data_IF_020136307285
#
_entry.id   IF_020136307285
#
_cell.length_a   1.000
_cell.length_b   1.000
_cell.length_c   1.000
_cell.angle_alpha   90.00
_cell.angle_beta   90.00
_cell.angle_gamma   90.00
#
_symmetry.space_group_name_H-M   'P 1'
#
loop_
_entity.id
_entity.type
_entity.pdbx_description
1 polymer ?
#
# COMPACT_ATOMS: atom_id res chain seq x y z
N UNK A 1 -36.30 -42.50 -10.71
CA UNK A 1 -37.62 -41.06 -9.72
C UNK A 1 -36.29 -40.33 -9.02
N UNK A 2 -35.60 -39.48 -9.71
CA UNK A 2 -35.03 -38.29 -9.81
C UNK A 2 -35.67 -37.12 -9.65
N UNK A 3 -36.16 -36.33 -8.88
CA UNK A 3 -37.32 -34.69 -8.68
C UNK A 3 -35.92 -33.58 -9.20
N UNK A 4 -36.26 -33.52 -10.32
CA UNK A 4 -35.60 -32.03 -10.65
C UNK A 4 -36.68 -30.83 -10.04
N UNK A 5 -35.68 -30.08 -9.22
CA UNK A 5 -36.75 -28.98 -8.89
C UNK A 5 -36.14 -27.67 -9.92
N UNK A 6 -36.94 -26.95 -10.36
CA UNK A 6 -37.13 -26.03 -11.17
C UNK A 6 -37.23 -24.97 -10.39
N UNK A 7 -36.25 -23.56 -9.96
CA UNK A 7 -36.99 -22.74 -9.39
C UNK A 7 -36.99 -21.52 -10.05
N UNK A 8 -38.36 -21.17 -10.50
CA UNK A 8 -38.84 -19.99 -11.27
C UNK A 8 -38.21 -18.86 -10.38
N UNK A 9 -37.08 -17.61 -11.07
CA UNK A 9 -37.03 -16.62 -10.67
C UNK A 9 -38.01 -15.81 -10.94
N UNK A 10 -39.20 -15.13 -9.79
CA UNK A 10 -39.99 -14.11 -10.40
C UNK A 10 -39.41 -12.88 -10.61
N UNK A 11 -39.83 -12.17 -11.68
CA UNK A 11 -39.53 -10.97 -12.32
C UNK A 11 -39.65 -9.73 -11.15
N UNK A 12 -39.48 -8.58 -10.79
CA UNK A 12 -39.51 -7.24 -10.15
C UNK A 12 -40.84 -6.86 -9.82
N UNK A 13 -42.08 -6.96 -9.17
CA UNK A 13 -42.94 -6.07 -8.92
C UNK A 13 -42.62 -4.78 -8.63
N UNK A 14 -43.19 -3.88 -9.58
CA UNK A 14 -42.84 -2.34 -9.17
C UNK A 14 -44.23 -1.77 -8.38
N UNK A 15 -43.76 -1.00 -6.98
CA UNK A 15 -45.01 -0.30 -6.73
C UNK A 15 -45.58 -1.02 -5.82
N UNK A 16 -44.83 -0.84 -4.36
CA UNK A 16 -45.45 -0.60 -3.20
C UNK A 16 -45.09 0.50 -1.99
N UNK A 17 -46.23 1.25 -1.97
CA UNK A 17 -46.07 2.37 -0.77
C UNK A 17 -44.57 2.24 0.64
N UNK A 18 -43.63 2.84 0.53
CA UNK A 18 -42.95 2.79 1.47
C UNK A 18 -42.77 2.79 2.94
N UNK A 19 -43.87 3.18 3.47
CA UNK A 19 -44.94 2.91 5.01
C UNK A 19 -44.69 1.50 5.79
N UNK A 20 -44.81 0.43 4.90
CA UNK A 20 -45.13 -0.44 5.42
C UNK A 20 -43.84 -1.72 5.45
N UNK A 21 -42.43 -1.34 4.96
CA UNK A 21 -41.23 -1.59 5.07
C UNK A 21 -40.84 -1.65 6.51
N UNK A 22 -41.05 -0.14 7.21
CA UNK A 22 -40.57 0.31 8.52
C UNK A 22 -40.79 -0.86 9.60
N UNK A 23 -41.79 -1.17 9.50
CA UNK A 23 -42.76 -2.27 10.51
C UNK A 23 -42.21 -4.02 10.27
N UNK A 24 -41.92 -3.78 9.24
CA UNK A 24 -41.96 -5.52 8.83
C UNK A 24 -40.37 -5.43 8.87
N UNK A 25 -39.10 -4.51 9.16
CA UNK A 25 -37.80 -4.21 9.55
C UNK A 25 -37.78 -4.59 11.00
N UNK A 26 -37.99 -3.67 11.41
CA UNK A 26 -38.46 -3.84 13.05
C UNK A 26 -38.36 -4.66 13.51
N UNK A 27 -39.61 -5.67 13.20
CA UNK A 27 -40.14 -6.75 13.52
C UNK A 27 -38.93 -8.20 12.85
N UNK A 28 -38.07 -7.50 11.83
CA UNK A 28 -36.77 -8.78 11.32
C UNK A 28 -35.35 -8.67 12.55
N UNK A 29 -35.26 -7.18 12.98
CA UNK A 29 -33.99 -6.88 13.91
C UNK A 29 -34.26 -7.33 14.82
N UNK A 30 -35.49 -7.56 15.62
CA UNK A 30 -35.82 -8.04 17.04
C UNK A 30 -35.20 -9.75 16.56
N UNK A 31 -35.05 -10.28 15.67
CA UNK A 31 -34.34 -11.70 15.69
C UNK A 31 -33.14 -11.70 15.06
N UNK A 32 -32.49 -10.89 15.87
CA UNK A 32 -30.48 -10.99 15.79
C UNK A 32 -29.93 -11.23 14.55
N UNK A 33 -30.50 -11.24 13.52
CA UNK A 33 -29.80 -11.78 12.16
C UNK A 33 -29.44 -10.25 11.17
N UNK A 34 -28.36 -9.08 12.19
CA UNK A 34 -27.97 -8.25 11.19
C UNK A 34 -27.42 -7.95 10.47
N UNK A 35 -26.72 -9.42 9.63
CA UNK A 35 -26.22 -9.60 8.46
C UNK A 35 -27.22 -9.25 7.56
N UNK A 36 -28.51 -9.92 7.25
CA UNK A 36 -29.00 -10.43 5.98
C UNK A 36 -30.18 -9.06 5.50
N UNK A 37 -30.04 -8.01 6.33
CA UNK A 37 -31.50 -6.71 6.06
C UNK A 37 -30.43 -5.62 5.33
N UNK A 38 -31.36 -5.43 4.36
CA UNK A 38 -30.63 -4.57 3.40
C UNK A 38 -30.21 -3.05 4.10
N UNK A 39 -28.82 -2.53 4.28
CA UNK A 39 -28.21 -1.54 4.81
C UNK A 39 -29.08 -0.23 5.01
N UNK A 40 -29.51 -0.24 3.74
CA UNK A 40 -30.50 1.34 3.54
C UNK A 40 -32.08 0.76 3.83
N UNK A 41 -32.95 1.18 4.34
CA UNK A 41 -34.58 1.60 3.72
C UNK A 41 -34.50 3.04 3.95
N UNK A 42 -35.18 3.09 2.91
CA UNK A 42 -35.56 4.41 2.56
C UNK A 42 -34.38 5.68 2.85
N UNK A 43 -33.29 5.71 2.70
CA UNK A 43 -32.34 6.43 2.83
C UNK A 43 -31.69 6.84 4.36
N UNK A 44 -32.07 5.63 5.15
CA UNK A 44 -31.43 5.79 6.42
C UNK A 44 -30.52 4.54 6.52
N UNK A 45 -29.91 5.25 7.52
CA UNK A 45 -28.15 4.50 8.21
C UNK A 45 -28.46 3.94 9.37
N UNK A 46 -28.08 2.71 9.96
CA UNK A 46 -27.90 2.06 11.42
C UNK A 46 -26.51 2.72 11.89
N UNK A 47 -26.87 3.33 12.94
CA UNK A 47 -26.07 3.49 14.16
C UNK A 47 -25.89 2.59 15.17
N UNK A 48 -24.64 1.93 15.03
CA UNK A 48 -24.54 0.74 15.98
C UNK A 48 -24.90 0.96 17.62
N UNK A 49 -24.21 2.28 17.90
CA UNK A 49 -24.21 2.34 19.16
C UNK A 49 -25.27 3.10 19.88
N UNK A 50 -26.41 2.94 18.90
CA UNK A 50 -27.82 3.51 19.19
C UNK A 50 -29.00 2.43 18.78
N UNK A 51 -28.58 1.63 18.44
CA UNK A 51 -29.30 0.39 17.76
C UNK A 51 -30.34 0.62 17.09
N UNK A 52 -30.80 2.34 16.39
CA UNK A 52 -31.52 2.49 15.30
C UNK A 52 -31.14 3.33 14.19
N UNK A 53 -32.09 3.44 12.92
CA UNK A 53 -31.38 3.96 11.87
C UNK A 53 -32.18 5.43 11.84
N UNK A 54 -31.22 6.09 11.11
CA UNK A 54 -31.16 7.64 11.15
C UNK A 54 -31.05 8.22 9.76
N UNK A 55 -31.72 8.91 9.47
CA UNK A 55 -31.25 9.61 8.40
C UNK A 55 -29.94 10.47 8.20
N UNK A 56 -29.11 10.18 6.58
CA UNK A 56 -28.12 10.34 6.32
C UNK A 56 -27.25 11.61 7.50
N UNK A 57 -27.57 12.57 7.45
CA UNK A 57 -27.05 14.03 8.19
C UNK A 57 -27.41 13.93 9.60
N UNK A 58 -28.14 13.14 9.97
CA UNK A 58 -28.23 12.47 11.57
C UNK A 58 -27.47 11.43 12.12
N UNK A 59 -26.98 10.99 11.37
CA UNK A 59 -25.93 9.64 11.42
C UNK A 59 -24.81 10.70 11.17
N UNK A 60 -24.43 11.34 10.78
CA UNK A 60 -22.54 12.34 10.62
C UNK A 60 -22.85 13.48 12.07
N UNK A 61 -24.16 14.03 12.49
CA UNK A 61 -23.94 14.54 13.97
C UNK A 61 -24.01 13.93 14.47
N UNK A 62 -23.37 12.77 14.81
CA UNK A 62 -23.45 11.57 16.01
C UNK A 62 -21.51 11.30 15.69
N UNK A 63 -20.29 11.29 16.37
CA UNK A 63 -19.67 11.09 16.59
C UNK A 63 -19.03 9.38 16.50
N UNK A 64 -20.25 9.29 17.62
CA UNK A 64 -20.27 7.33 18.10
C UNK A 64 -21.01 6.40 16.93
N UNK A 65 -21.65 7.23 15.46
CA UNK A 65 -22.25 7.01 14.49
C UNK A 65 -21.06 6.25 13.55
N UNK A 66 -20.91 5.08 12.92
CA UNK A 66 -19.48 4.94 12.08
C UNK A 66 -20.32 3.79 10.86
N UNK A 67 -19.14 3.57 10.11
CA UNK A 67 -19.71 2.90 8.69
C UNK A 67 -18.59 1.72 9.57
N UNK A 68 -19.27 0.22 9.82
CA UNK A 68 -18.72 -0.80 10.59
C UNK A 68 -18.35 -1.67 9.65
N UNK A 69 -17.04 -1.31 8.86
CA UNK A 69 -16.72 -2.28 7.63
C UNK A 69 -15.82 -3.62 8.28
N UNK A 70 -15.42 -3.56 9.58
CA UNK A 70 -14.30 -4.61 10.06
C UNK A 70 -15.08 -6.32 9.98
N UNK A 71 -14.47 -6.81 9.48
CA UNK A 71 -15.05 -8.14 9.09
C UNK A 71 -14.88 -8.44 7.80
N UNK A 72 -15.38 -7.34 7.37
CA UNK A 72 -15.55 -7.77 5.43
C UNK A 72 -14.59 -6.81 4.50
N UNK A 73 -13.88 -5.88 5.25
CA UNK A 73 -12.66 -5.29 4.98
C UNK A 73 -11.96 -4.59 5.77
N UNK A 74 -10.75 -5.37 5.07
CA UNK A 74 -9.12 -5.57 5.45
C UNK A 74 -8.19 -4.36 4.71
N UNK A 75 -7.34 -3.55 5.63
CA UNK A 75 -6.64 -2.86 4.92
C UNK A 75 -4.89 -2.95 5.37
N UNK A 76 -4.23 -2.89 4.43
CA UNK A 76 -2.91 -3.74 4.33
C UNK A 76 -2.34 -1.65 4.28
N UNK A 77 -1.35 -1.60 5.31
CA UNK A 77 -1.14 -0.01 5.43
C UNK A 77 0.60 -0.49 5.97
N UNK A 78 0.94 -0.50 4.12
CA UNK A 78 2.53 -0.87 4.04
C UNK A 78 3.65 0.01 4.20
N UNK A 79 3.56 0.54 5.97
CA UNK A 79 4.97 1.09 6.16
C UNK A 79 4.53 2.64 5.44
N UNK A 80 5.60 3.52 4.48
CA UNK A 80 5.55 4.79 4.10
C UNK A 80 5.11 4.82 2.67
N UNK A 81 3.89 4.04 2.42
CA UNK A 81 3.43 3.95 1.27
C UNK A 81 2.04 4.70 1.27
N UNK A 82 1.86 5.59 2.34
CA UNK A 82 0.59 6.84 2.32
C UNK A 82 -0.85 6.34 3.36
N UNK A 83 -0.26 5.16 3.95
CA UNK A 83 -1.55 4.39 4.77
C UNK A 83 -2.33 5.73 5.95
N UNK A 84 -1.43 6.32 6.70
CA UNK A 84 -2.07 7.55 6.97
C UNK A 84 -3.13 8.51 6.51
N UNK A 85 -2.70 8.79 5.24
CA UNK A 85 -3.82 9.66 4.77
C UNK A 85 -5.26 8.70 4.37
N UNK A 86 -5.04 7.75 3.91
CA UNK A 86 -5.86 6.70 3.91
C UNK A 86 -6.54 6.51 5.41
N UNK A 87 -5.99 6.43 6.48
CA UNK A 87 -6.41 6.31 7.44
C UNK A 87 -7.42 7.53 7.69
N UNK A 88 -6.80 9.34 7.68
CA UNK A 88 -7.24 10.17 7.93
C UNK A 88 -8.61 10.13 7.31
N UNK A 89 -8.90 10.11 5.86
CA UNK A 89 -10.15 9.68 4.90
C UNK A 89 -10.71 8.93 5.40
N UNK A 90 -10.74 7.94 5.27
CA UNK A 90 -11.79 7.22 6.28
C UNK A 90 -12.24 7.13 7.61
N UNK A 91 -11.58 8.04 8.65
CA UNK A 91 -11.47 8.66 9.68
C UNK A 91 -12.69 9.76 9.62
N UNK A 92 -12.81 11.05 8.66
CA UNK A 92 -13.68 11.41 8.28
C UNK A 92 -14.83 11.56 7.83
N UNK A 93 -15.10 10.69 7.25
CA UNK A 93 -15.85 9.87 6.31
C UNK A 93 -16.61 8.77 7.54
N UNK A 94 -16.19 8.42 8.86
CA UNK A 94 -16.97 7.95 10.16
C UNK A 94 -16.34 6.05 9.75
N UNK A 95 -15.51 5.84 8.77
CA UNK A 95 -15.34 4.37 8.19
C UNK A 95 -14.84 4.11 9.01
N UNK A 96 -14.84 2.37 9.45
CA UNK A 96 -13.98 1.59 10.20
C UNK A 96 -13.99 0.54 9.12
N UNK A 97 -12.51 -0.04 9.01
CA UNK A 97 -11.61 -1.10 8.45
C UNK A 97 -11.19 -1.87 9.70
N UNK A 98 -10.96 -2.98 9.32
CA UNK A 98 -9.45 -3.97 9.85
C UNK A 98 -8.35 -3.21 9.29
N UNK A 99 -7.33 -2.45 9.91
CA UNK A 99 -5.95 -2.03 9.58
C UNK A 99 -5.10 -3.45 9.95
N UNK A 100 -4.63 -3.61 9.58
CA UNK A 100 -2.69 -3.98 9.67
C UNK A 100 -1.63 -3.10 9.65
N UNK A 101 -1.13 -2.89 10.69
CA UNK A 101 0.22 -1.98 10.70
C UNK A 101 0.58 -2.09 12.12
N UNK A 102 1.94 -1.77 12.30
CA UNK A 102 2.91 -1.73 10.76
C UNK A 102 3.48 -3.05 10.73
N UNK A 103 2.87 -4.20 11.11
CA UNK A 103 3.26 -5.52 10.82
C UNK A 103 2.75 -6.20 10.27
N UNK A 104 2.85 -7.52 8.73
CA UNK A 104 1.81 -8.04 8.22
C UNK A 104 1.45 -9.22 9.93
N UNK A 105 0.41 -9.48 10.00
CA UNK A 105 -0.58 -10.22 10.41
C UNK A 105 -0.93 -11.23 9.72
N UNK A 106 -0.36 -13.06 10.76
CA UNK A 106 -1.55 -13.98 10.00
C UNK A 106 -2.64 -14.12 10.10
N UNK A 107 -3.17 -14.64 9.94
CA UNK A 107 -4.12 -14.82 8.70
C UNK A 107 -4.91 -14.12 8.40
N UNK A 108 -5.89 -13.57 7.44
CA UNK A 108 -6.69 -12.40 7.15
C UNK A 108 -7.85 -13.50 7.80
N UNK A 109 -9.40 -12.95 8.79
CA UNK A 109 -10.00 -13.15 9.05
C UNK A 109 -10.73 -13.93 8.13
N UNK A 110 -11.20 -15.53 8.14
CA UNK A 110 -12.12 -15.75 6.82
C UNK A 110 -13.27 -15.17 6.66
N UNK A 111 -13.68 -14.50 7.73
CA UNK A 111 -15.11 -13.00 6.52
C UNK A 111 -14.35 -12.52 5.83
N UNK A 112 -13.17 -12.18 6.00
CA UNK A 112 -12.46 -11.20 4.46
C UNK A 112 -12.80 -10.65 3.26
N UNK A 113 -13.68 -10.21 2.67
CA UNK A 113 -14.32 -10.41 1.35
C UNK A 113 -13.77 -9.15 0.66
N UNK A 114 -13.30 -7.98 0.77
CA UNK A 114 -12.05 -6.92 0.20
C UNK A 114 -10.77 -6.47 0.91
N UNK A 115 -9.78 -6.93 0.44
CA UNK A 115 -8.47 -6.55 0.71
C UNK A 115 -8.03 -5.29 0.18
N UNK A 116 -7.58 -4.45 0.76
CA UNK A 116 -6.84 -3.12 -0.14
C UNK A 116 -5.14 -2.72 0.32
N UNK A 117 -4.51 -2.16 -0.19
CA UNK A 117 -3.40 -2.24 -0.20
C UNK A 117 -2.95 -0.63 -0.96
N UNK A 118 -2.05 0.24 0.06
CA UNK A 118 -1.42 1.56 -0.89
C UNK A 118 -0.48 1.35 -1.15
N UNK A 119 -0.56 1.13 -2.63
CA UNK A 119 1.41 0.71 -3.23
C UNK A 119 1.95 2.16 -3.81
N UNK A 120 3.04 1.74 -2.95
CA UNK A 120 4.20 3.08 -3.65
C UNK A 120 5.08 2.52 -3.85
N UNK A 121 5.84 3.50 -5.08
CA UNK A 121 7.03 2.90 -5.52
C UNK A 121 7.81 2.26 -4.42
N UNK A 122 8.57 1.05 -4.23
CA UNK A 122 9.20 0.21 -3.51
C UNK A 122 10.90 1.06 -2.79
N UNK A 123 11.38 1.38 -3.98
CA UNK A 123 12.50 2.44 -3.64
C UNK A 123 12.21 3.48 -2.90
N UNK A 124 11.02 4.16 -3.46
CA UNK A 124 10.80 5.68 -2.38
C UNK A 124 10.17 5.26 -1.26
N UNK A 125 9.79 4.44 -1.04
CA UNK A 125 9.15 3.63 0.29
C UNK A 125 10.35 3.35 1.04
N UNK A 126 11.08 2.53 0.53
CA UNK A 126 12.19 1.98 1.89
C UNK A 126 13.10 3.28 1.86
N UNK A 127 13.51 4.50 1.29
CA UNK A 127 14.00 5.57 1.43
C UNK A 127 13.56 6.75 2.57
N UNK A 128 12.21 6.93 2.02
CA UNK A 128 10.77 7.37 2.75
C UNK A 128 10.96 6.87 4.57
N UNK A 129 10.99 5.29 4.33
CA UNK A 129 11.01 4.85 5.82
C UNK A 129 12.44 5.15 6.39
N UNK A 130 13.57 4.89 5.93
CA UNK A 130 15.12 5.34 6.51
C UNK A 130 15.01 6.36 7.07
N UNK A 131 14.68 7.56 5.90
CA UNK A 131 15.18 9.07 6.46
C UNK A 131 13.80 9.24 7.26
N UNK A 132 12.60 8.62 7.65
CA UNK A 132 12.12 9.33 8.76
C UNK A 132 12.53 8.34 9.96
N UNK A 133 12.63 7.27 9.78
CA UNK A 133 13.86 6.43 11.13
C UNK A 133 14.79 7.30 11.64
N UNK A 134 15.53 7.91 10.69
CA UNK A 134 17.00 8.73 10.86
C UNK A 134 16.08 10.00 11.95
N UNK A 135 14.88 10.54 10.96
CA UNK A 135 14.93 12.36 11.93
C UNK A 135 13.94 11.92 12.85
N UNK A 136 13.04 10.73 13.41
CA UNK A 136 12.92 10.01 14.98
C UNK A 136 13.99 10.22 16.05
N UNK A 137 15.51 8.99 15.69
CA UNK A 137 15.91 8.29 16.43
C UNK A 137 17.11 9.43 16.58
N UNK A 138 17.64 9.23 18.39
CA UNK A 138 18.26 10.24 18.54
C UNK A 138 20.18 9.80 18.10
N UNK A 139 20.85 11.13 17.64
CA UNK A 139 21.77 11.08 17.16
C UNK A 139 22.67 11.13 18.52
N UNK A 140 24.42 10.30 18.35
CA UNK A 140 25.27 10.96 19.18
C UNK A 140 25.49 12.16 19.93
N UNK A 141 25.17 12.91 19.44
CA UNK A 141 25.12 14.49 19.65
C UNK A 141 23.94 15.22 19.74
N UNK A 142 22.82 14.97 19.85
CA UNK A 142 21.35 15.11 19.39
C UNK A 142 21.11 16.37 20.91
N UNK A 143 20.62 17.36 20.47
CA UNK A 143 20.20 18.49 21.29
C UNK A 143 18.78 17.98 21.72
N UNK A 144 18.29 16.97 21.05
CA UNK A 144 16.42 16.74 21.34
C UNK A 144 16.42 16.40 22.91
N UNK A 145 15.02 16.68 23.32
CA UNK A 145 14.97 15.68 24.29
C UNK A 145 14.58 14.20 24.37
N UNK A 146 15.32 13.29 25.37
CA UNK A 146 15.37 11.62 24.24
C UNK A 146 13.88 11.81 25.08
N UNK A 147 13.06 10.80 24.88
CA UNK A 147 12.06 10.48 25.24
C UNK A 147 12.19 8.81 25.01
N UNK A 148 11.45 7.84 26.14
CA UNK A 148 11.46 6.35 26.31
C UNK A 148 9.68 6.38 26.62
N UNK A 149 9.16 6.74 26.90
CA UNK A 149 7.83 6.44 27.07
C UNK A 149 6.70 6.44 25.93
N UNK A 150 6.30 7.06 25.75
CA UNK A 150 5.44 7.70 24.38
C UNK A 150 6.17 8.07 22.75
N UNK A 151 6.43 6.51 22.41
CA UNK A 151 6.75 6.63 20.93
C UNK A 151 5.77 7.89 19.99
N UNK A 152 4.69 8.54 20.43
CA UNK A 152 3.90 9.35 19.57
C UNK A 152 4.83 10.44 19.61
N UNK A 153 5.35 11.26 20.64
CA UNK A 153 6.06 12.48 21.36
C UNK A 153 7.00 12.55 19.85
N UNK A 154 7.86 11.93 19.28
CA UNK A 154 8.91 12.31 18.59
C UNK A 154 8.23 11.95 17.13
N UNK A 155 7.21 11.24 16.86
CA UNK A 155 6.42 11.10 15.68
C UNK A 155 5.85 12.42 15.58
N UNK A 156 5.02 13.40 16.47
CA UNK A 156 4.14 14.05 16.67
C UNK A 156 5.38 15.54 16.47
N UNK A 157 6.59 16.02 17.27
CA UNK A 157 6.82 16.79 17.61
C UNK A 157 9.17 16.33 17.33
N UNK A 158 9.21 15.72 15.95
CA UNK A 158 10.30 15.47 15.35
C UNK A 158 11.54 16.08 16.03
N UNK A 159 11.07 17.46 16.00
CA UNK A 159 12.13 18.44 16.07
C UNK A 159 12.90 18.77 17.81
N UNK A 160 11.74 18.11 18.56
CA UNK A 160 11.84 18.47 19.98
C UNK A 160 12.32 17.53 20.78
N UNK A 161 11.91 15.96 20.18
CA UNK A 161 11.98 15.15 20.57
C UNK A 161 12.44 13.76 20.35
N UNK A 162 13.44 13.08 20.33
CA UNK A 162 14.08 11.64 19.59
C UNK A 162 14.22 10.81 20.31
N UNK A 163 14.18 9.10 19.82
CA UNK A 163 13.86 8.00 20.17
C UNK A 163 15.19 6.97 20.09
N UNK A 164 14.92 6.71 21.75
CA UNK A 164 16.45 6.03 22.10
C UNK A 164 16.70 4.24 21.66
N UNK A 165 16.40 4.13 20.47
CA UNK A 165 16.56 2.66 19.65
C UNK A 165 17.29 2.42 18.88
N UNK A 166 18.22 2.04 21.05
CA UNK A 166 20.16 2.30 20.35
C UNK A 166 20.62 1.18 19.68
N UNK A 167 19.20 -0.09 19.10
CA UNK A 167 20.73 -1.12 17.91
C UNK A 167 20.58 0.02 16.25
N UNK A 168 18.83 0.22 16.42
CA UNK A 168 18.75 1.42 15.29
C UNK A 168 18.99 2.14 14.74
N UNK A 169 19.48 3.55 15.87
CA UNK A 169 19.89 4.53 15.92
C UNK A 169 21.55 4.02 15.80
N UNK A 170 22.48 3.00 16.07
CA UNK A 170 24.07 3.37 16.25
C UNK A 170 24.10 2.22 14.66
N UNK A 171 22.75 1.61 14.48
CA UNK A 171 23.18 1.37 12.63
C UNK A 171 22.73 2.23 11.93
N UNK A 172 21.70 3.32 11.13
CA UNK A 172 21.47 4.18 11.09
C UNK A 172 22.59 5.55 11.51
N UNK A 173 22.71 6.20 12.25
CA UNK A 173 23.57 7.22 12.51
C UNK A 173 24.77 6.91 12.66
N UNK A 174 25.80 5.82 13.75
CA UNK A 174 27.04 5.58 13.44
C UNK A 174 27.25 4.77 12.20
N UNK A 175 26.49 3.45 11.18
CA UNK A 175 27.24 2.92 10.33
C UNK A 175 27.56 3.24 9.30
N UNK A 176 25.60 4.09 8.72
CA UNK A 176 25.32 4.53 7.54
C UNK A 176 25.30 6.21 7.93
N UNK A 177 25.72 6.65 8.82
CA UNK A 177 25.77 8.32 8.88
C UNK A 177 24.36 9.13 8.53
N UNK A 178 23.31 8.47 8.73
CA UNK A 178 21.96 9.34 8.07
C UNK A 178 22.15 9.22 6.69
N UNK A 179 23.13 8.27 5.90
CA UNK A 179 23.23 8.55 4.08
C UNK A 179 22.20 6.98 4.10
N UNK A 180 21.25 7.49 3.28
CA UNK A 180 20.58 6.45 2.82
C UNK A 180 21.73 5.79 1.51
N UNK A 181 22.04 6.37 0.93
CA UNK A 181 22.94 6.07 -0.17
C UNK A 181 24.32 4.98 0.54
N UNK A 182 24.80 5.11 0.93
CA UNK A 182 25.91 4.09 1.79
C UNK A 182 25.26 3.00 2.20
N UNK A 183 23.57 2.78 3.06
CA UNK A 183 23.21 1.37 2.75
C UNK A 183 22.44 1.03 1.59
N UNK A 184 21.99 1.48 0.61
CA UNK A 184 21.41 1.39 -0.74
C UNK A 184 22.61 0.70 -1.20
N UNK A 185 23.94 1.46 -2.07
CA UNK A 185 24.66 0.91 -2.22
C UNK A 185 25.38 -0.63 -1.35
N UNK A 186 25.31 -0.59 -0.07
CA UNK A 186 26.04 -1.70 0.44
C UNK A 186 25.01 -3.28 0.24
N UNK A 187 23.62 -3.18 -0.79
CA UNK A 187 22.80 -3.72 -1.04
C UNK A 187 22.80 -4.39 -2.60
N UNK A 188 24.00 -3.42 -2.89
CA UNK A 188 24.14 -3.77 -4.43
C UNK A 188 24.71 -5.33 -4.03
N UNK A 189 24.07 -6.44 -5.28
CA UNK A 189 25.01 -7.38 -5.04
C UNK A 189 26.41 -7.96 -5.03
N UNK A 190 26.81 -8.96 -4.67
CA UNK A 190 28.37 -8.77 -5.02
C UNK A 190 28.95 -9.16 -6.29
N UNK A 191 28.63 -9.96 -7.35
CA UNK A 191 28.83 -9.72 -8.32
C UNK A 191 28.50 -8.82 -9.42
N UNK A 192 27.95 -7.35 -8.86
CA UNK A 192 27.53 -6.38 -9.32
C UNK A 192 28.58 -5.32 -8.90
N UNK A 193 29.36 -5.40 -7.78
CA UNK A 193 30.30 -4.63 -7.06
C UNK A 193 31.80 -4.86 -7.78
N UNK A 194 31.94 -5.92 -8.03
CA UNK A 194 33.34 -6.68 -8.55
C UNK A 194 34.92 -6.24 -7.46
N UNK A 195 34.28 -5.33 -6.48
CA UNK A 195 35.40 -4.72 -5.80
C UNK A 195 35.44 -5.87 -4.28
N UNK A 196 36.65 -5.93 -3.84
CA UNK A 196 38.03 -6.41 -2.86
C UNK A 196 36.89 -7.79 -1.85
N UNK A 197 37.61 -8.66 -1.47
CA UNK A 197 37.42 -10.11 -0.17
C UNK A 197 36.45 -9.32 0.85
N UNK A 198 35.56 -8.06 0.85
CA UNK A 198 35.07 -7.65 1.91
C UNK A 198 33.83 -7.24 1.57
N UNK A 199 33.33 -7.46 0.36
CA UNK A 199 32.33 -7.28 0.02
C UNK A 199 30.75 -8.35 0.10
N UNK A 200 30.80 -9.06 0.42
CA UNK A 200 30.52 -10.39 0.53
C UNK A 200 30.07 -9.99 2.20
N UNK A 201 30.89 -9.66 3.08
CA UNK A 201 30.23 -9.48 4.47
C UNK A 201 29.82 -8.04 4.52
N UNK A 202 30.06 -7.12 3.41
CA UNK A 202 29.06 -5.45 3.38
C UNK A 202 27.91 -5.75 3.06
N UNK A 203 27.63 -7.00 2.15
CA UNK A 203 26.14 -6.88 1.39
C UNK A 203 25.58 -7.89 2.98
N UNK A 204 25.76 -8.97 3.33
CA UNK A 204 24.66 -9.66 4.12
C UNK A 204 24.92 -8.64 5.35
N UNK A 205 25.27 -7.79 6.18
CA UNK A 205 25.39 -7.51 6.81
C UNK A 205 24.18 -6.34 6.68
N UNK A 206 24.23 -5.43 5.72
CA UNK A 206 23.20 -4.52 4.82
C UNK A 206 22.32 -5.17 4.50
N UNK A 207 21.97 -6.70 4.53
CA UNK A 207 20.72 -7.09 4.30
C UNK A 207 20.31 -7.86 5.75
N UNK A 208 20.96 -7.53 6.53
CA UNK A 208 20.69 -7.67 8.19
C UNK A 208 20.03 -5.73 8.54
N UNK A 209 20.70 -5.33 8.29
CA UNK A 209 20.77 -3.71 8.98
C UNK A 209 19.27 -3.14 8.45
N UNK A 210 18.85 -3.74 6.60
CA UNK A 210 18.13 -3.16 6.20
C UNK A 210 16.71 -3.94 6.62
N UNK A 211 16.46 -4.90 7.54
CA UNK A 211 15.36 -6.01 7.78
C UNK A 211 15.46 -5.48 9.34
N UNK A 212 16.03 -4.33 9.78
CA UNK A 212 15.65 -3.56 11.04
C UNK A 212 15.48 -2.89 11.31
N UNK A 213 15.00 -1.62 10.04
CA UNK A 213 14.72 -0.58 10.02
C UNK A 213 12.98 0.15 10.05
N UNK A 214 12.54 0.03 11.04
CA UNK A 214 10.64 -0.02 11.63
C UNK A 214 10.29 0.90 10.32
N UNK A 215 9.35 0.21 9.41
CA UNK A 215 8.47 0.76 7.96
C UNK A 215 9.71 0.38 6.88
N UNK A 216 10.60 -0.12 6.50
CA UNK A 216 11.13 -0.50 5.87
C UNK A 216 11.20 -1.91 5.96
N UNK A 217 11.26 -2.52 6.98
CA UNK A 217 11.61 -4.12 7.15
C UNK A 217 10.87 -5.03 6.41
N UNK A 218 9.54 -5.09 6.12
CA UNK A 218 8.75 -5.69 5.70
C UNK A 218 8.43 -5.25 4.09
N UNK A 219 8.40 -6.34 3.14
CA UNK A 219 8.46 -5.55 2.06
C UNK A 219 7.21 -6.25 1.34
N UNK A 220 6.61 -5.38 0.38
CA UNK A 220 4.78 -5.74 -0.08
C UNK A 220 4.79 -7.49 -0.73
N UNK A 221 5.96 -8.44 -0.83
CA UNK A 221 5.96 -9.82 -0.40
C UNK A 221 5.39 -10.29 0.72
N UNK A 222 6.39 -9.38 1.73
CA UNK A 222 5.86 -10.48 3.18
C UNK A 222 4.35 -9.95 3.56
N UNK A 223 3.80 -8.85 3.05
CA UNK A 223 2.56 -8.19 2.87
C UNK A 223 1.52 -9.07 2.70
N UNK A 224 2.42 -9.65 1.08
CA UNK A 224 1.27 -10.30 0.68
C UNK A 224 1.25 -12.02 0.51
N UNK A 225 2.36 -12.73 1.55
CA UNK A 225 2.63 -14.14 1.61
C UNK A 225 1.61 -14.68 1.40
N UNK A 226 0.38 -14.20 1.96
CA UNK A 226 -0.65 -15.36 2.43
C UNK A 226 -1.24 -15.20 0.65
N UNK A 227 -1.39 -14.55 0.07
CA UNK A 227 -1.95 -14.75 -1.43
C UNK A 227 -0.64 -14.98 -2.49
N UNK A 228 0.22 -15.78 -2.13
CA UNK A 228 1.00 -16.35 -2.82
C UNK A 228 1.40 -18.21 -2.64
N UNK A 229 1.43 -18.33 -3.29
CA UNK A 229 2.39 -20.68 -3.70
C UNK A 229 3.43 -20.52 -2.91
N UNK A 230 4.07 -21.09 -2.40
CA UNK A 230 5.01 -21.32 -1.77
C UNK A 230 5.87 -22.06 -3.02
N UNK A 231 5.37 -23.32 -3.99
CA UNK A 231 5.50 -23.46 -4.68
C UNK A 231 4.91 -23.58 -6.16
N UNK A 232 4.41 -22.85 -6.41
CA UNK A 232 3.55 -22.56 -7.24
C UNK A 232 2.76 -23.38 -8.43
N UNK A 233 2.00 -24.83 -6.89
CA UNK A 233 1.02 -25.95 -7.51
C UNK A 233 -0.15 -25.20 -7.99
N UNK A 234 -0.38 -24.02 -8.13
CA UNK A 234 -1.59 -23.70 -8.75
C UNK A 234 -2.64 -22.77 -7.32
N UNK A 235 -3.39 -22.69 -7.82
CA UNK A 235 -4.35 -21.40 -6.87
C UNK A 235 -4.76 -22.60 -5.76
N UNK A 236 -5.31 -24.25 -6.08
CA UNK A 236 -5.94 -24.28 -5.53
C UNK A 236 -5.67 -25.41 -4.05
N UNK A 237 -4.65 -24.89 -3.76
CA UNK A 237 -3.70 -24.91 -2.15
C UNK A 237 -3.67 -23.86 -1.92
N UNK A 238 -4.02 -22.71 -2.50
CA UNK A 238 -4.06 -20.99 -1.53
C UNK A 238 -5.21 -21.04 -0.92
N UNK A 239 -6.09 -22.19 -1.30
CA UNK A 239 -7.77 -22.55 -0.45
C UNK A 239 -7.38 -22.90 0.91
N UNK A 240 -6.34 -22.34 1.79
CA UNK A 240 -6.53 -22.07 3.48
C UNK A 240 -8.00 -21.40 3.25
N UNK A 241 -8.66 -21.53 4.05
CA UNK A 241 -10.29 -21.05 4.87
C UNK A 241 -10.20 -19.48 5.16
N UNK A 242 -9.07 -19.21 5.31
CA UNK A 242 -8.66 -17.55 5.60
C UNK A 242 -8.54 -16.63 4.39
N UNK A 243 -8.72 -17.23 2.98
CA UNK A 243 -8.47 -16.44 1.69
C UNK A 243 -9.95 -16.93 0.98
N UNK A 244 -10.75 -18.17 1.07
CA UNK A 244 -11.33 -18.48 0.37
C UNK A 244 -12.82 -17.60 0.39
N UNK A 245 -12.49 -16.32 1.27
CA UNK A 245 -13.86 -15.50 0.89
C UNK A 245 -13.62 -14.03 0.71
N UNK A 246 -11.67 -13.72 -0.30
CA UNK A 246 -11.54 -12.81 -0.49
C UNK A 246 -12.10 -12.50 -2.13
N UNK A 247 -12.87 -11.57 -2.41
CA UNK A 247 -13.24 -12.19 -4.23
C UNK A 247 -12.47 -10.49 -4.17
N UNK A 248 -11.77 -9.38 -3.44
CA UNK A 248 -11.27 -8.62 -4.39
C UNK A 248 -10.34 -8.42 -3.63
N UNK A 249 -8.95 -7.63 -4.18
CA UNK A 249 -7.64 -6.71 -4.01
C UNK A 249 -7.89 -5.51 -4.55
N UNK A 250 -7.96 -4.50 -3.90
CA UNK A 250 -7.63 -3.29 -4.50
C UNK A 250 -6.26 -2.66 -4.12
N UNK A 251 -5.72 -2.38 -5.29
CA UNK A 251 -4.53 -1.60 -5.14
C UNK A 251 -4.82 -0.14 -5.05
N UNK A 252 -3.80 0.88 -4.20
CA UNK A 252 -3.82 2.17 -4.36
C UNK A 252 -2.99 2.62 -4.66
N UNK A 253 -2.32 2.91 -5.82
CA UNK A 253 -1.45 3.12 -6.17
C UNK A 253 -1.04 4.99 -5.67
N UNK A 254 0.30 5.20 -4.90
CA UNK A 254 0.58 6.35 -4.47
C UNK A 254 1.51 7.02 -5.61
N UNK A 255 1.01 7.63 -6.46
CA UNK A 255 2.06 8.17 -6.82
C UNK A 255 2.17 9.96 -6.60
N UNK A 256 3.34 11.16 -6.45
CA UNK A 256 2.96 12.17 -6.13
C UNK A 256 2.17 12.82 -6.75
N UNK A 257 1.24 13.71 -6.35
CA UNK A 257 0.03 14.97 -6.95
C UNK A 257 -1.43 14.46 -6.94
N UNK A 258 -1.89 14.93 -7.64
CA UNK A 258 -3.33 14.54 -7.83
C UNK A 258 -3.89 12.99 -7.80
N UNK A 259 -3.31 12.21 -8.47
CA UNK A 259 -3.89 11.03 -8.57
C UNK A 259 -4.06 10.54 -7.34
N UNK A 260 -3.20 10.03 -6.30
CA UNK A 260 -3.67 9.89 -5.34
C UNK A 260 -4.96 10.23 -4.15
N UNK A 261 -5.37 11.54 -4.43
CA UNK A 261 -6.20 11.64 -3.85
C UNK A 261 -7.79 11.41 -5.03
N UNK A 262 -7.51 11.19 -6.26
CA UNK A 262 -8.55 10.60 -6.56
C UNK A 262 -8.91 8.83 -6.85
N UNK A 263 -7.25 8.38 -6.30
CA UNK A 263 -7.39 7.38 -5.62
C UNK A 263 -8.62 6.89 -4.33
N UNK A 264 -8.13 7.97 -3.33
CA UNK A 264 -8.99 8.16 -2.15
C UNK A 264 -10.17 8.08 -2.14
N UNK A 265 -10.45 8.94 -3.32
CA UNK A 265 -12.39 9.31 -3.19
C UNK A 265 -12.84 8.15 -4.20
N UNK A 266 -12.11 7.61 -5.23
CA UNK A 266 -12.85 6.31 -5.46
C UNK A 266 -12.80 5.00 -4.59
N UNK A 267 -11.66 4.90 -4.03
CA UNK A 267 -12.05 4.09 -2.81
C UNK A 267 -12.61 4.19 -1.79
N UNK A 268 -13.30 5.15 -1.52
CA UNK A 268 -14.05 5.48 -0.59
C UNK A 268 -15.82 5.36 -0.99
N UNK A 269 -15.72 5.86 -2.43
CA UNK A 269 -17.06 5.55 -3.35
C UNK A 269 -16.89 3.78 -3.22
N UNK A 270 -16.15 3.46 -3.97
CA UNK A 270 -16.53 1.47 -4.23
C UNK A 270 -16.37 1.12 -2.80
N UNK A 271 -16.09 1.33 -2.00
CA UNK A 271 -16.25 0.73 -0.32
C UNK A 271 -18.20 0.77 0.10
N UNK A 272 -18.15 2.54 -0.36
CA UNK A 272 -19.73 2.76 0.35
C UNK A 272 -20.82 2.26 -0.59
N UNK A 273 -20.16 2.10 -1.67
CA UNK A 273 -20.82 1.44 -3.08
C UNK A 273 -21.61 -0.01 -2.34
N UNK A 274 -20.31 -0.59 -2.15
CA UNK A 274 -20.26 -2.25 -1.95
C UNK A 274 -21.32 -2.66 -0.68
N UNK A 275 -21.05 -1.45 -0.24
CA UNK A 275 -21.37 -1.59 1.28
C UNK A 275 -23.40 -0.91 1.03
N UNK A 276 -23.97 -0.24 0.56
CA UNK A 276 -24.89 0.31 0.32
C UNK A 276 -25.75 0.94 -0.98
N UNK A 277 -25.12 0.26 -2.04
CA UNK A 277 -25.08 0.76 -3.41
C UNK A 277 -25.07 2.41 -3.72
N UNK A 278 -25.16 2.19 -4.91
CA UNK A 278 -24.51 3.33 -5.37
C UNK A 278 -25.21 4.95 -5.18
N UNK A 279 -26.46 4.76 -4.91
CA UNK A 279 -27.21 6.05 -4.89
C UNK A 279 -27.14 6.40 -3.21
N UNK A 280 -27.09 5.48 -2.31
CA UNK A 280 -26.90 6.12 -1.12
C UNK A 280 -25.23 6.18 -0.68
N UNK A 281 -24.42 5.88 -1.22
CA UNK A 281 -22.87 6.27 -1.39
C UNK A 281 -22.36 7.35 -2.06
N UNK A 282 -23.79 7.76 -2.83
CA UNK A 282 -23.52 9.55 -3.41
C UNK A 282 -24.25 10.11 -2.45
N UNK A 283 -25.23 10.02 -1.98
CA UNK A 283 -25.40 11.02 -0.84
C UNK A 283 -24.62 10.95 0.51
N UNK A 284 -24.29 9.85 0.54
CA UNK A 284 -23.02 9.88 2.19
C UNK A 284 -21.88 10.71 1.58
N UNK A 285 -21.00 10.72 0.51
CA UNK A 285 -20.45 11.24 0.11
C UNK A 285 -20.25 13.02 -0.09
N UNK A 286 -21.93 13.10 -0.63
CA UNK A 286 -22.42 14.61 -1.11
C UNK A 286 -22.25 15.33 -0.01
N UNK A 287 -22.69 14.28 1.65
CA UNK A 287 -23.06 15.11 2.88
C UNK A 287 -21.61 15.11 3.45
N UNK A 288 -20.62 14.97 2.98
CA UNK A 288 -19.02 14.61 3.48
C UNK A 288 -18.19 15.45 2.82
N UNK A 289 -18.73 16.43 1.40
CA UNK A 289 -18.18 17.22 0.82
C UNK A 289 -17.14 18.06 1.57
N UNK A 290 -18.12 18.93 2.46
CA UNK A 290 -17.57 19.65 3.44
C UNK A 290 -16.10 19.49 3.91
N UNK A 291 -16.40 18.40 5.16
CA UNK A 291 -15.70 17.67 5.54
C UNK A 291 -14.06 17.04 4.85
N UNK A 292 -14.11 16.86 3.77
CA UNK A 292 -13.14 16.31 2.88
C UNK A 292 -12.58 17.99 2.19
N UNK A 293 -13.08 18.80 1.44
CA UNK A 293 -12.69 20.21 1.46
C UNK A 293 -11.74 21.06 2.26
N UNK A 294 -12.80 21.19 3.15
CA UNK A 294 -12.02 21.85 4.78
C UNK A 294 -11.00 21.51 5.29
N UNK A 295 -10.74 19.89 5.12
CA UNK A 295 -9.12 19.27 5.78
C UNK A 295 -8.19 20.13 4.92
N UNK A 296 -7.69 21.27 5.72
CA UNK A 296 -6.96 21.53 4.97
C UNK A 296 -5.18 21.40 5.24
N UNK A 297 -5.31 20.02 6.11
CA UNK A 297 -3.93 18.99 5.98
C UNK A 297 -3.90 18.12 4.50
N UNK A 298 -5.10 18.02 4.29
CA UNK A 298 -4.86 17.83 2.77
C UNK A 298 -3.27 18.08 1.38
N UNK A 299 -2.81 18.84 2.00
CA UNK A 299 -1.52 19.82 1.22
C UNK A 299 -0.69 19.46 1.77
N UNK A 300 -0.99 19.18 3.28
CA UNK A 300 0.43 18.65 4.46
C UNK A 300 0.66 17.23 4.26
N UNK A 301 -0.62 16.52 4.09
CA UNK A 301 -0.43 15.00 4.04
C UNK A 301 0.50 14.67 2.49
N UNK A 302 0.83 15.54 2.07
CA UNK A 302 1.69 15.39 0.98
C UNK A 302 3.15 14.93 1.19
N UNK A 303 3.33 14.01 1.79
CA UNK A 303 4.84 13.44 1.66
C UNK A 303 5.26 14.19 3.08
N UNK A 304 5.12 13.04 4.36
CA UNK A 304 5.91 13.29 5.57
C UNK A 304 7.21 12.82 4.80
N UNK A 305 7.86 12.70 3.63
CA UNK A 305 8.81 11.93 3.29
C UNK A 305 9.75 13.82 2.85
N UNK A 306 8.93 14.93 2.62
CA UNK A 306 9.38 16.23 2.36
C UNK A 306 9.89 16.60 3.75
N UNK A 307 11.51 17.02 3.73
CA UNK A 307 12.40 17.54 4.78
C UNK A 307 10.97 19.06 5.34
N UNK A 308 10.94 18.61 6.16
CA UNK A 308 10.85 20.15 6.88
C UNK A 308 11.56 21.02 6.86
N UNK A 309 11.80 22.20 5.76
CA UNK A 309 12.46 22.70 5.70
C UNK A 309 14.13 23.02 6.04
N UNK A 310 14.92 21.98 6.11
CA UNK A 310 15.92 22.33 6.04
C UNK A 310 17.25 20.87 6.29
N UNK A 311 16.46 19.91 5.48
CA UNK A 311 17.15 18.53 5.33
C UNK A 311 18.52 18.88 4.24
N UNK A 312 19.81 18.83 4.68
CA UNK A 312 20.75 19.01 3.78
C UNK A 312 20.39 17.80 2.32
N UNK A 313 20.60 18.75 1.27
CA UNK A 313 21.32 17.57 -0.03
C UNK A 313 21.29 16.65 -0.73
N UNK A 314 20.78 15.16 0.39
CA UNK A 314 21.15 13.75 -0.08
C UNK A 314 19.39 13.40 0.08
N UNK A 315 18.62 13.85 -0.49
CA UNK A 315 17.28 13.48 -1.14
C UNK A 315 17.61 12.51 -2.12
N UNK A 316 18.16 12.44 -2.92
CA UNK A 316 18.51 11.40 -4.00
C UNK A 316 19.10 10.59 -3.76
N UNK A 317 18.60 9.08 -4.29
CA UNK A 317 19.97 7.91 -4.24
C UNK A 317 20.87 8.25 -5.20
N UNK A 318 22.07 8.22 -4.98
CA UNK A 318 23.10 8.34 -6.52
C UNK A 318 22.30 6.75 -7.48
N UNK A 319 22.75 6.93 -8.63
CA UNK A 319 22.49 5.71 -9.48
C UNK A 319 22.36 5.00 -9.35
N UNK A 320 23.92 4.05 -8.45
CA UNK A 320 24.55 3.10 -8.25
C UNK A 320 23.45 2.44 -6.86
N UNK A 321 22.98 3.81 -5.89
CA UNK A 321 22.18 3.34 -4.99
C UNK A 321 20.66 3.02 -5.29
N UNK A 322 20.20 3.45 -6.21
CA UNK A 322 18.58 3.50 -6.91
C UNK A 322 18.56 2.13 -7.55
N UNK A 323 20.16 1.93 -8.44
CA UNK A 323 19.70 0.66 -9.18
C UNK A 323 19.66 -0.93 -7.90
N UNK A 324 21.33 -0.73 -6.69
CA UNK A 324 21.48 -1.23 -6.15
C UNK A 324 19.91 -1.71 -4.96
N UNK A 325 18.80 -0.99 -4.48
CA UNK A 325 17.81 -1.28 -4.04
C UNK A 325 17.12 -1.52 -4.68
N UNK A 326 16.66 -1.25 -5.98
CA UNK A 326 15.49 -1.74 -7.02
C UNK A 326 15.72 -2.99 -6.75
N UNK A 327 17.31 -3.38 -7.18
CA UNK A 327 17.07 -5.09 -7.57
C UNK A 327 17.21 -5.45 -6.30
N UNK A 328 17.62 -5.46 -4.92
CA UNK A 328 17.02 -5.72 -3.47
C UNK A 328 15.70 -5.78 -3.73
N UNK A 329 15.16 -5.20 -3.59
CA UNK A 329 13.21 -4.69 -3.75
C UNK A 329 12.34 -5.44 -4.69
N UNK A 330 13.08 -6.63 -6.22
CA UNK A 330 12.47 -6.79 -7.12
C UNK A 330 11.28 -8.01 -7.13
N UNK A 331 11.42 -8.39 -5.65
CA UNK A 331 10.07 -9.16 -5.24
C UNK A 331 8.99 -8.46 -5.58
N UNK A 332 9.11 -6.98 -5.10
CA UNK A 332 7.84 -5.97 -4.68
C UNK A 332 7.10 -5.54 -6.07
N UNK A 333 8.49 -5.72 -7.00
CA UNK A 333 8.44 -5.14 -8.46
C UNK A 333 7.24 -6.19 -9.37
N UNK A 334 7.87 -7.05 -8.94
CA UNK A 334 7.45 -8.48 -9.61
C UNK A 334 5.96 -8.56 -9.15
N UNK A 335 5.49 -8.71 -7.93
CA UNK A 335 4.57 -8.13 -7.08
C UNK A 335 3.80 -7.05 -7.70
N UNK A 336 4.09 -5.56 -8.05
CA UNK A 336 3.60 -4.66 -8.73
C UNK A 336 2.97 -5.14 -10.04
N UNK A 337 3.98 -6.01 -10.87
CA UNK A 337 3.51 -6.50 -12.05
C UNK A 337 2.39 -7.12 -11.87
N UNK A 338 2.56 -8.43 -11.30
CA UNK A 338 1.38 -9.14 -11.44
C UNK A 338 -0.30 -8.48 -11.03
N UNK A 339 0.10 -7.52 -10.32
CA UNK A 339 -1.26 -6.37 -10.26
C UNK A 339 -1.63 -5.92 -11.11
N UNK A 340 -0.48 -5.89 -12.52
CA UNK A 340 -1.53 -4.89 -13.53
C UNK A 340 -2.25 -6.24 -14.31
N UNK A 341 -2.10 -7.22 -14.09
CA UNK A 341 -2.90 -8.59 -15.05
C UNK A 341 -2.43 -8.62 -16.08
N UNK A 342 -2.72 -9.30 -17.21
CA UNK A 342 -2.53 -9.15 -18.73
C UNK A 342 -3.24 -8.02 -19.31
N UNK A 343 -2.34 -7.04 -19.75
CA UNK A 343 -2.94 -6.21 -20.47
C UNK A 343 -3.01 -6.95 -22.25
N UNK A 344 -3.70 -7.12 -22.32
CA UNK A 344 -4.05 -7.83 -23.95
C UNK A 344 -5.12 -6.45 -24.50
N UNK A 345 -4.31 -6.04 -25.73
CA UNK A 345 -5.02 -5.20 -26.57
C UNK A 345 -6.55 -5.97 -26.84
N UNK A 346 -7.70 -4.72 -27.30
CA UNK A 346 -8.58 -5.59 -27.66
C UNK A 346 -8.96 -6.49 -28.91
N UNK A 347 -7.67 -6.90 -29.33
CA UNK A 347 -7.65 -8.03 -30.41
C UNK A 347 -6.93 -9.29 -29.23
N UNK A 348 -6.61 -9.30 -28.18
CA UNK A 348 -6.26 -10.17 -27.28
C UNK A 348 -5.01 -10.79 -27.89
N UNK A 349 -4.45 -9.72 -28.35
CA UNK A 349 -2.84 -9.45 -28.15
C UNK A 349 -1.96 -8.79 -27.02
N UNK A 350 -1.33 -10.15 -26.28
CA UNK A 350 -0.25 -9.42 -25.12
C UNK A 350 0.34 -7.75 -25.74
N UNK A 351 0.29 -6.42 -25.36
CA UNK A 351 0.91 -5.46 -25.93
C UNK A 351 2.20 -5.58 -25.41
N UNK A 352 3.38 -5.95 -26.23
CA UNK A 352 4.67 -6.14 -26.26
C UNK A 352 5.43 -5.43 -26.23
N UNK A 353 5.01 -4.36 -24.62
CA UNK A 353 5.82 -3.27 -24.22
C UNK A 353 5.50 -3.53 -22.35
N UNK A 354 4.65 -4.34 -22.29
CA UNK A 354 4.95 -4.47 -20.80
C UNK A 354 6.11 -4.22 -20.09
N UNK A 355 6.18 -4.30 -19.09
CA UNK A 355 7.57 -4.03 -17.60
C UNK A 355 8.23 -5.40 -17.96
N UNK A 356 9.61 -4.89 -17.97
CA UNK A 356 10.82 -5.95 -18.40
C UNK A 356 10.89 -6.59 -17.34
N UNK A 357 9.99 -6.85 -15.93
CA UNK A 357 9.67 -7.70 -14.58
C UNK A 357 8.70 -9.05 -14.45
N UNK A 358 9.19 -9.89 -14.58
CA UNK A 358 8.39 -11.00 -15.02
C UNK A 358 7.34 -11.06 -13.57
N UNK A 359 5.89 -11.25 -13.66
CA UNK A 359 5.18 -11.61 -12.75
C UNK A 359 5.68 -12.67 -11.55
N UNK A 360 4.94 -12.24 -10.83
CA UNK A 360 4.65 -13.48 -9.22
C UNK A 360 3.40 -14.68 -9.80
N UNK A 361 4.61 -15.96 -10.22
CA UNK A 361 3.82 -17.17 -10.45
C UNK A 361 2.85 -17.49 -9.26
N UNK A 362 2.05 -18.17 -9.23
CA UNK A 362 1.30 -19.07 -8.25
C UNK A 362 0.21 -17.88 -6.68
N UNK A 363 0.30 -16.53 -7.76
CA UNK A 363 -0.70 -15.72 -6.88
C UNK A 363 -1.77 -16.24 -7.02
N UNK A 364 -3.03 -15.38 -5.59
CA UNK A 364 -4.24 -15.13 -5.96
C UNK A 364 -4.52 -14.80 -6.86
N UNK A 365 -5.41 -15.15 -7.15
CA UNK A 365 -6.63 -14.39 -8.91
C UNK A 365 -6.80 -12.91 -8.70
N UNK A 366 -7.18 -12.42 -7.60
CA UNK A 366 -7.76 -11.03 -7.23
C UNK A 366 -6.52 -9.97 -7.29
N UNK A 367 -5.65 -10.59 -7.02
CA UNK A 367 -4.55 -9.61 -7.06
C UNK A 367 -4.30 -9.03 -8.45
N UNK A 368 -4.25 -9.76 -9.21
CA UNK A 368 -4.06 -9.60 -11.13
C UNK A 368 -5.52 -8.78 -11.30
N UNK A 369 -6.31 -8.75 -10.63
CA UNK A 369 -7.08 -7.95 -10.74
C UNK A 369 -6.92 -6.35 -9.96
N UNK A 370 -6.44 -6.51 -9.32
CA UNK A 370 -5.41 -5.06 -7.95
C UNK A 370 -6.35 -3.63 -8.67
N UNK A 371 -6.53 -3.21 -10.15
CA UNK A 371 -6.99 -2.00 -10.97
C UNK A 371 -8.35 -2.52 -11.62
N UNK A 372 -9.42 -3.52 -11.21
CA UNK A 372 -10.65 -3.47 -11.81
C UNK A 372 -11.66 -2.96 -11.34
N UNK A 373 -11.58 -1.91 -9.80
CA UNK A 373 -12.37 -1.76 -9.19
C UNK A 373 -12.44 -0.19 -9.63
N UNK A 374 -13.41 0.52 -9.16
CA UNK A 374 -13.94 2.16 -9.78
C UNK A 374 -14.25 2.38 -10.91
N UNK A 375 -14.44 3.20 -11.40
CA UNK A 375 -15.28 3.61 -12.96
C UNK A 375 -13.87 3.58 -14.18
N UNK A 376 -13.96 3.63 -15.44
CA UNK A 376 -12.76 3.24 -16.48
C UNK A 376 -11.90 4.54 -16.55
N UNK A 377 -12.32 5.38 -15.93
CA UNK A 377 -11.32 6.75 -15.66
C UNK A 377 -9.96 6.22 -14.47
N UNK A 378 -10.38 5.77 -13.29
CA UNK A 378 -9.73 5.40 -12.38
C UNK A 378 -9.09 4.22 -12.54
N UNK A 379 -9.72 3.05 -13.11
CA UNK A 379 -8.87 1.69 -13.27
C UNK A 379 -8.17 2.04 -14.95
N UNK A 380 -7.94 3.43 -15.46
CA UNK A 380 -6.90 3.62 -16.05
C UNK A 380 -5.95 3.93 -15.56
N UNK A 381 -6.44 5.50 -14.68
CA UNK A 381 -5.10 5.81 -13.67
C UNK A 381 -4.18 4.95 -13.30
N UNK A 382 -5.28 4.23 -12.24
CA UNK A 382 -4.57 2.96 -11.64
C UNK A 382 -3.29 2.41 -12.32
N UNK A 383 -3.83 1.63 -13.31
CA UNK A 383 -2.82 0.66 -14.47
C UNK A 383 -1.52 1.55 -14.84
N UNK A 384 -2.07 3.07 -15.16
CA UNK A 384 -0.71 3.97 -15.60
C UNK A 384 0.36 4.15 -14.34
N UNK A 385 -0.49 4.46 -13.12
CA UNK A 385 0.55 4.72 -11.91
C UNK A 385 1.18 3.41 -11.73
N UNK A 386 0.40 2.35 -11.50
CA UNK A 386 1.19 1.21 -11.62
C UNK A 386 2.15 0.81 -12.64
N UNK A 387 2.23 1.06 -14.04
CA UNK A 387 3.17 0.81 -15.06
C UNK A 387 3.99 2.06 -14.63
N UNK A 388 3.99 3.30 -14.11
CA UNK A 388 5.40 4.08 -14.27
C UNK A 388 6.18 3.78 -12.92
N UNK A 389 5.42 3.79 -12.02
CA UNK A 389 6.46 2.78 -10.67
C UNK A 389 7.25 1.78 -11.86
N UNK A 390 6.78 1.03 -12.06
CA UNK A 390 7.57 -0.20 -12.87
C UNK A 390 8.44 0.28 -13.51
N UNK A 391 8.41 1.11 -14.62
CA UNK A 391 8.81 2.15 -15.63
C UNK A 391 10.27 2.66 -15.42
N UNK A 392 10.41 3.39 -14.17
CA UNK A 392 11.11 4.39 -13.57
C UNK A 392 12.37 3.41 -13.05
N UNK A 393 12.37 2.08 -12.85
CA UNK A 393 13.54 1.06 -12.56
C UNK A 393 13.52 0.07 -13.37
N UNK A 394 12.80 0.32 -14.60
CA UNK A 394 12.50 -0.93 -15.95
C UNK A 394 14.28 -1.45 -16.05
N UNK A 395 14.92 -0.27 -16.50
CA UNK A 395 16.40 -0.73 -16.38
C UNK A 395 17.26 -1.27 -15.68
N UNK A 396 17.07 -0.81 -14.61
CA UNK A 396 18.05 -1.28 -13.13
C UNK A 396 16.86 -2.88 -12.68
N UNK A 397 16.02 -3.28 -12.90
CA UNK A 397 15.54 -4.50 -13.14
C UNK A 397 15.86 -5.75 -14.04
N UNK A 398 16.02 -5.06 -15.17
CA UNK A 398 16.53 -6.41 -16.50
C UNK A 398 18.06 -6.56 -15.61
N UNK A 399 18.11 -7.78 -15.56
CA UNK A 399 19.16 -8.74 -15.61
C UNK A 399 20.02 -8.80 -16.36
N UNK A 400 19.40 -8.57 -17.67
CA UNK A 400 20.10 -8.97 -18.87
C UNK A 400 20.97 -7.50 -19.72
N UNK A 401 20.48 -6.54 -18.91
CA UNK A 401 21.18 -5.14 -18.78
C UNK A 401 22.63 -5.38 -17.89
N UNK A 402 23.29 -6.14 -17.48
CA UNK A 402 24.56 -6.81 -17.08
C UNK A 402 24.45 -6.22 -15.62
N UNK A 403 25.05 -6.06 -14.63
CA UNK A 403 25.34 -5.58 -13.52
C UNK A 403 25.20 -4.25 -13.41
N UNK A 404 24.44 -3.70 -12.19
CA UNK A 404 24.30 -2.03 -11.95
C UNK A 404 25.42 -0.96 -12.62
N UNK A 405 26.79 -1.85 -12.20
CA UNK A 405 28.10 -0.89 -13.05
C UNK A 405 27.94 -0.78 -14.74
N UNK A 406 27.47 -1.96 -15.33
CA UNK A 406 27.09 -2.27 -16.30
C UNK A 406 26.26 -0.63 -16.62
N UNK A 407 24.73 -0.77 -16.59
CA UNK A 407 23.85 -0.34 -16.82
C UNK A 407 23.94 1.46 -16.69
N UNK A 408 25.07 1.47 -15.43
CA UNK A 408 25.50 2.56 -15.32
C UNK A 408 26.52 3.72 -16.14
N UNK A 409 27.19 2.47 -17.41
CA UNK A 409 28.23 2.72 -17.86
C UNK A 409 29.31 3.11 -17.37
N UNK A 410 29.59 2.33 -16.29
CA UNK A 410 31.09 2.32 -15.37
C UNK A 410 31.32 1.11 -16.05
N UNK A 411 32.21 1.41 -17.10
CA UNK A 411 33.07 0.16 -17.55
C UNK A 411 34.81 0.80 -16.95
N UNK A 412 34.93 -0.11 -16.46
CA UNK A 412 36.54 -0.06 -16.21
C UNK A 412 37.96 0.20 -16.93
N UNK A 413 37.27 0.30 -18.23
CA UNK A 413 38.21 0.62 -19.53
C UNK A 413 39.21 1.96 -19.24
N UNK A 414 38.44 2.79 -18.62
CA UNK A 414 39.03 4.60 -19.76
C UNK A 414 40.08 4.65 -18.16
N UNK A 415 40.42 3.99 -17.16
CA UNK A 415 41.34 4.30 -15.80
C UNK A 415 42.89 3.95 -15.97
N UNK A 416 42.81 2.71 -16.89
CA UNK A 416 44.22 2.03 -17.02
C UNK A 416 44.98 2.38 -17.93
N UNK A 417 44.24 3.34 -18.73
CA UNK A 417 44.90 3.52 -20.55
C UNK A 417 45.69 5.22 -19.97
N UNK A 418 44.86 6.00 -18.73
CA UNK A 418 45.50 7.28 -18.99
C UNK A 418 46.56 7.17 -17.32
N UNK A 419 46.68 6.38 -16.79
CA UNK A 419 48.16 5.75 -15.88
C UNK A 419 48.99 4.87 -16.16
N UNK A 420 48.74 4.61 -18.00
CA UNK A 420 50.43 4.42 -18.11
C UNK A 420 50.30 6.02 -19.45
N UNK A 421 49.60 6.32 -19.10
CA UNK A 421 50.46 7.62 -20.09
C UNK A 421 51.34 8.73 -19.14
N UNK A 422 51.03 8.26 -17.75
CA UNK A 422 51.96 9.53 -16.74
C UNK A 422 53.03 8.72 -16.26
N UNK A 423 53.25 7.53 -16.57
CA UNK A 423 54.33 6.79 -16.06
C UNK A 423 55.35 6.44 -17.21
N UNK A 424 55.14 7.99 -17.91
CA UNK A 424 56.12 7.71 -19.56
C UNK A 424 56.38 8.91 -20.24
N UNK A 425 56.99 10.15 -18.99
CA UNK A 425 57.30 11.11 -19.20
C UNK A 425 58.45 11.76 -18.38
#
# INVERSE_FOLDING_TARGET
MISLVVVRLSEPQEGRPIGRAAAAYDDAVGKGRDDQVSPSVGGLLRCPQRGRYLPVSQFYAHPSCVHELRGRVSFFHLGKAGGGSVRHRLELLQMKVHRFHPFPKHPLKNTTEVLFATIRDPVDRFVSAFNWRAALLCKPDDARETHTGDPYLPVKFPERYCLTVSKEARMIHGKYSSDVNLLAEALCPPEDLRLTAEAPHRYDDAVRDSAQIGHAKYTLENWMAMLITADGSGASELADDSTANLREFLAVPLVTGEHFERHLSALTSHLLTERYGPEMAGTILANRRGAIEDDGQAGQWVHTSSPGGGGSGNEHLSPLGECCLARHLVADYRLIATMLGDDEDEEGKAKRRGPRVTPVDGVHPTVSKACDWGDDDHREVCRSDLRSILLRHGTYLDATEGSCRVVLGMEMGGMEEEVRGWAGV
#
